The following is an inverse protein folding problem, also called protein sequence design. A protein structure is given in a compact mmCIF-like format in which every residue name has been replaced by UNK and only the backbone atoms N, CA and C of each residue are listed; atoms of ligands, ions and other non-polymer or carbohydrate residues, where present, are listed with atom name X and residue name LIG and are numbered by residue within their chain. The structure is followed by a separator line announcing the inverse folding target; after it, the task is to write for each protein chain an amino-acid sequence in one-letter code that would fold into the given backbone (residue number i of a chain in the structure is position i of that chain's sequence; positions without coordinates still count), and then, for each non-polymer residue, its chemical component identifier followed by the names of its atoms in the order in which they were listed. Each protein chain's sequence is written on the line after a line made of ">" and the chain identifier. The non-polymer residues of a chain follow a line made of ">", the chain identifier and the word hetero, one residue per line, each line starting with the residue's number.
data_IF_403006827754
#
_entry.id   IF_403006827754
#
_cell.length_a   1.000
_cell.length_b   1.000
_cell.length_c   1.000
_cell.angle_alpha   90.00
_cell.angle_beta   90.00
_cell.angle_gamma   90.00
#
_symmetry.space_group_name_H-M   'P 1'
#
loop_
_entity.id
_entity.type
_entity.pdbx_description
1 polymer ?
#
# COMPACT_ATOMS: atom_id res chain seq x y z
N UNK A 1 -9.80 17.17 -24.18
CA UNK A 1 -10.07 16.29 -23.07
C UNK A 1 -9.14 14.97 -22.63
N UNK A 2 -8.26 15.46 -22.45
CA UNK A 2 -7.42 13.60 -22.46
C UNK A 2 -7.88 12.72 -21.01
N UNK A 3 -8.50 12.03 -21.04
CA UNK A 3 -8.60 10.73 -20.58
C UNK A 3 -7.90 10.23 -20.13
N UNK A 4 -6.63 10.88 -19.05
CA UNK A 4 -5.74 9.78 -18.53
C UNK A 4 -6.21 8.11 -17.75
N UNK A 5 -6.70 7.24 -18.64
CA UNK A 5 -6.65 6.14 -18.17
C UNK A 5 -5.90 5.73 -17.17
N UNK A 6 -5.89 6.16 -15.95
CA UNK A 6 -5.36 5.58 -14.50
C UNK A 6 -6.25 4.11 -14.42
N UNK A 7 -5.49 2.98 -15.59
CA UNK A 7 -5.67 1.54 -14.88
C UNK A 7 -5.56 1.73 -13.57
N UNK A 8 -6.26 2.00 -12.29
CA UNK A 8 -6.49 1.97 -11.49
C UNK A 8 -6.30 0.08 -11.28
N UNK A 9 -5.16 -0.41 -10.19
CA UNK A 9 -5.35 -2.28 -10.53
C UNK A 9 -6.55 -1.98 -9.54
N UNK A 10 -7.69 -2.81 -9.64
CA UNK A 10 -8.72 -2.79 -9.41
C UNK A 10 -8.89 -4.00 -8.25
N UNK A 11 -8.79 -3.78 -7.18
CA UNK A 11 -8.82 -4.20 -5.94
C UNK A 11 -7.98 -5.84 -5.94
N UNK A 12 -6.46 -5.43 -6.23
CA UNK A 12 -5.88 -6.55 -6.87
C UNK A 12 -5.23 -6.91 -5.17
N UNK A 13 -4.94 -7.88 -4.56
CA UNK A 13 -4.46 -8.57 -3.36
C UNK A 13 -3.14 -7.70 -3.56
N UNK A 14 -2.56 -7.76 -2.15
CA UNK A 14 -1.19 -7.35 -1.92
C UNK A 14 -0.51 -8.17 -3.00
N UNK A 15 0.17 -7.80 -3.59
CA UNK A 15 2.00 -8.84 -3.57
C UNK A 15 2.53 -9.55 -2.53
N UNK A 16 3.59 -10.21 -2.41
CA UNK A 16 3.78 -11.09 -1.36
C UNK A 16 5.16 -9.83 -0.77
N UNK A 17 5.41 -9.31 0.60
CA UNK A 17 5.86 -8.47 1.10
C UNK A 17 6.48 -9.05 2.45
N UNK A 18 8.08 -8.48 2.40
CA UNK A 18 8.52 -9.25 3.41
C UNK A 18 8.36 -8.54 5.09
N UNK A 19 8.52 -8.79 5.75
CA UNK A 19 8.26 -8.53 7.25
C UNK A 19 9.58 -7.42 7.45
N UNK A 20 9.33 -6.22 7.81
CA UNK A 20 10.29 -5.01 7.95
C UNK A 20 10.71 -4.35 6.22
N UNK A 21 10.07 -5.17 5.50
CA UNK A 21 10.13 -4.68 4.25
C UNK A 21 9.76 -2.73 4.21
N UNK A 22 10.45 -1.87 3.80
CA UNK A 22 10.03 -0.12 3.00
C UNK A 22 9.41 -0.63 2.60
N UNK A 23 7.68 0.53 2.73
CA UNK A 23 6.57 0.52 1.87
C UNK A 23 6.36 1.58 1.77
N UNK A 24 5.84 2.72 0.89
CA UNK A 24 5.24 3.46 0.37
C UNK A 24 3.62 3.35 -0.13
N UNK A 25 2.89 3.43 0.16
CA UNK A 25 1.44 3.48 -0.07
C UNK A 25 0.78 4.69 -1.12
N UNK A 26 -0.02 4.46 -2.05
CA UNK A 26 -0.39 5.88 -2.44
C UNK A 26 -1.82 5.84 -2.57
N UNK A 27 -2.92 6.85 -2.65
CA UNK A 27 -4.21 6.55 -2.89
C UNK A 27 -4.72 7.40 -4.37
N UNK A 28 -5.93 7.45 -4.61
CA UNK A 28 -6.35 8.42 -5.36
C UNK A 28 -6.34 9.86 -5.63
N UNK A 29 -6.43 10.00 -4.35
CA UNK A 29 -5.84 11.63 -3.95
C UNK A 29 -4.53 12.36 -3.27
N UNK A 30 -3.72 11.29 -3.82
CA UNK A 30 -2.03 11.53 -3.45
C UNK A 30 -2.13 11.38 -1.76
N UNK A 31 -2.53 10.85 -1.60
CA UNK A 31 -2.02 10.91 0.23
C UNK A 31 -1.25 10.02 0.33
N UNK A 32 -0.20 9.89 0.75
CA UNK A 32 0.75 8.82 1.39
C UNK A 32 1.11 8.42 2.40
N UNK A 33 1.18 6.78 2.57
CA UNK A 33 1.47 6.13 3.94
C UNK A 33 3.04 5.38 3.90
N UNK A 34 3.98 6.01 4.61
CA UNK A 34 5.31 5.40 4.43
C UNK A 34 5.79 4.89 5.88
N UNK A 35 6.04 3.76 5.60
CA UNK A 35 6.15 2.60 7.03
C UNK A 35 7.42 1.53 6.27
N UNK A 36 7.06 0.27 7.47
CA UNK A 36 7.85 -0.79 6.53
C UNK A 36 6.36 -1.52 6.88
N UNK A 37 6.27 -2.84 6.74
CA UNK A 37 6.26 -4.01 7.14
C UNK A 37 5.46 -4.42 7.95
N UNK A 38 4.75 -4.72 8.83
CA UNK A 38 4.93 -5.42 9.90
C UNK A 38 3.98 -7.05 10.46
N UNK A 39 3.49 -7.00 9.45
CA UNK A 39 2.79 -8.45 8.78
C UNK A 39 1.80 -8.42 7.84
N UNK A 40 1.36 -9.43 7.30
CA UNK A 40 0.47 -9.67 5.83
C UNK A 40 -0.28 -11.04 6.47
N UNK A 41 -1.82 -11.12 6.04
CA UNK A 41 -2.59 -12.03 5.99
C UNK A 41 -2.11 -13.11 4.91
N UNK A 42 -2.52 -14.15 5.40
CA UNK A 42 -1.96 -15.56 4.63
C UNK A 42 -2.61 -15.24 3.09
N UNK A 43 -3.66 -14.92 2.81
CA UNK A 43 -4.81 -14.74 1.77
C UNK A 43 -3.92 -12.87 1.28
N UNK A 44 -3.49 -12.52 1.54
CA UNK A 44 -2.63 -11.20 1.07
C UNK A 44 -3.92 -10.07 0.73
N UNK A 45 -4.85 -9.94 1.61
CA UNK A 45 -6.21 -9.36 1.35
C UNK A 45 -5.94 -7.97 2.57
N UNK A 46 -4.75 -7.98 3.76
CA UNK A 46 -4.75 -6.87 4.60
C UNK A 46 -3.14 -6.95 4.69
N UNK A 47 -2.64 -5.46 5.44
CA UNK A 47 -1.32 -5.80 5.32
C UNK A 47 -1.47 -4.83 6.98
N UNK A 48 -0.38 -5.35 7.85
CA UNK A 48 0.02 -4.09 8.96
C UNK A 48 1.04 -3.37 9.08
N UNK A 49 1.16 -1.89 8.85
CA UNK A 49 2.20 -1.51 8.26
C UNK A 49 2.69 -0.51 9.53
N UNK A 50 3.77 -0.64 10.02
CA UNK A 50 4.78 0.49 11.07
C UNK A 50 5.37 1.50 10.97
N UNK A 51 4.00 2.56 10.96
CA UNK A 51 4.46 4.13 10.48
C UNK A 51 5.95 4.38 10.52
N UNK A 52 6.52 5.60 10.06
CA UNK A 52 7.40 6.17 10.20
C UNK A 52 7.27 7.30 11.68
N UNK A 53 8.08 7.77 12.08
CA UNK A 53 8.02 8.64 12.86
C UNK A 53 7.65 8.84 14.17
N UNK A 54 6.95 7.20 14.45
CA UNK A 54 6.28 6.59 16.03
C UNK A 54 4.83 7.22 15.71
N UNK A 55 4.01 7.43 14.62
CA UNK A 55 3.06 7.13 14.60
C UNK A 55 1.82 5.74 14.40
N UNK A 56 2.69 4.98 15.17
CA UNK A 56 1.82 3.39 15.63
C UNK A 56 1.53 2.58 14.13
N UNK A 57 0.85 1.56 14.62
CA UNK A 57 0.83 0.87 13.44
C UNK A 57 -0.46 0.82 12.68
N UNK A 58 -0.71 0.98 11.35
CA UNK A 58 -2.00 0.65 10.56
C UNK A 58 -2.28 -0.19 9.92
N UNK A 59 -4.00 -0.79 10.04
CA UNK A 59 -4.39 -2.07 9.22
C UNK A 59 -4.59 -1.49 7.76
N UNK A 60 -4.41 -1.73 6.56
CA UNK A 60 -4.83 -1.53 5.47
C UNK A 60 -5.50 -2.92 5.17
N UNK A 61 -6.27 -3.11 4.34
CA UNK A 61 -6.86 -3.82 3.37
C UNK A 61 -6.93 -3.67 1.79
N UNK A 62 -6.64 -4.35 0.83
CA UNK A 62 -6.50 -4.41 -0.26
C UNK A 62 -7.48 -3.93 -1.38
N UNK A 63 -8.39 -3.44 -0.66
CA UNK A 63 -9.73 -2.47 -0.85
C UNK A 63 -9.77 -0.78 -0.74
N UNK A 64 -9.08 -0.61 0.27
CA UNK A 64 -8.90 0.46 1.28
C UNK A 64 -8.88 1.36 0.04
N UNK A 65 -8.21 1.72 -1.34
CA UNK A 65 -8.35 2.67 -2.03
C UNK A 65 -6.66 2.61 -2.35
N UNK A 66 -5.60 2.24 -1.45
CA UNK A 66 -4.43 2.07 -1.83
C UNK A 66 -3.48 1.65 -2.54
N UNK A 67 -2.61 1.52 -3.45
CA UNK A 67 -1.61 0.77 -4.08
C UNK A 67 0.10 1.13 -3.33
N UNK A 68 0.84 0.12 -3.75
CA UNK A 68 1.87 0.55 -4.21
C UNK A 68 2.56 1.32 -4.91
N UNK A 69 3.67 2.10 -4.61
CA UNK A 69 4.51 3.46 -5.26
C UNK A 69 5.54 2.16 -5.57
N UNK A 70 5.63 2.24 -6.65
CA UNK A 70 6.93 1.10 -7.69
C UNK A 70 7.99 1.79 -7.61
N UNK A 71 9.13 1.86 -7.06
CA UNK A 71 10.21 2.98 -7.34
C UNK A 71 10.58 3.06 -8.84
N UNK A 72 10.35 4.21 -9.32
CA UNK A 72 10.83 4.68 -10.44
C UNK A 72 12.20 3.49 -10.94
N UNK A 73 12.45 2.87 -12.25
CA UNK A 73 13.89 2.38 -12.37
C UNK A 73 14.74 2.95 -13.08
#
# INVERSE_FOLDING_TARGET
>A
MSTLQTTRPHGEIWPELSRHQDVVLQDARGNRIEGTIDGMTNDRSTLWIQLKGGLGRQLIHHLDGYWLETPAA
#
